data_IF_736228043126
#
_entry.id   IF_736228043126
#
_cell.length_a   1.000
_cell.length_b   1.000
_cell.length_c   1.000
_cell.angle_alpha   90.00
_cell.angle_beta   90.00
_cell.angle_gamma   90.00
#
_symmetry.space_group_name_H-M   'P 1'
#
loop_
_entity.id
_entity.type
_entity.pdbx_description
1 polymer ?
#
# COMPACT_ATOMS: atom_id res chain seq x y z
N UNK A 1 -1.75 -52.70 -20.33
CA UNK A 1 -0.58 -53.45 -19.33
C UNK A 1 -0.05 -52.51 -18.84
N UNK A 2 -0.17 -52.31 -17.72
CA UNK A 2 0.96 -51.46 -16.45
C UNK A 2 1.06 -49.87 -16.97
N UNK A 3 0.86 -49.33 -15.51
CA UNK A 3 0.52 -49.76 -14.44
C UNK A 3 0.56 -48.02 -13.57
N UNK A 4 -0.33 -47.75 -12.74
CA UNK A 4 -0.80 -47.21 -11.63
C UNK A 4 -0.01 -46.28 -10.90
N UNK A 5 0.42 -45.43 -10.82
CA UNK A 5 0.79 -44.72 -8.95
C UNK A 5 0.34 -43.24 -9.27
N UNK A 6 -0.22 -42.80 -8.12
CA UNK A 6 -1.48 -41.87 -7.54
C UNK A 6 -0.54 -41.87 -5.55
N UNK A 7 -0.66 -40.84 -4.81
CA UNK A 7 0.22 -40.06 -4.83
C UNK A 7 0.50 -39.91 -3.64
N UNK A 8 2.06 -39.43 -2.86
CA UNK A 8 2.28 -39.26 -1.78
C UNK A 8 1.69 -38.24 -1.14
N UNK A 9 1.70 -38.69 0.64
CA UNK A 9 0.41 -37.92 1.76
C UNK A 9 1.41 -37.86 2.00
N UNK A 10 2.44 -35.80 2.71
CA UNK A 10 2.95 -36.24 4.14
C UNK A 10 2.26 -34.86 4.62
N UNK A 11 1.31 -35.12 6.01
CA UNK A 11 1.58 -35.02 7.32
C UNK A 11 2.73 -34.01 7.35
N UNK A 12 2.27 -32.75 7.97
CA UNK A 12 1.26 -32.84 9.62
C UNK A 12 2.45 -32.23 10.52
N UNK A 13 3.01 -30.95 10.55
CA UNK A 13 3.42 -30.62 12.13
C UNK A 13 2.65 -29.27 12.54
N UNK A 14 1.39 -29.18 12.82
CA UNK A 14 1.35 -28.15 13.51
C UNK A 14 2.38 -27.43 14.88
N UNK A 15 2.77 -25.87 14.74
CA UNK A 15 3.39 -25.38 15.61
C UNK A 15 2.37 -25.03 16.61
N UNK A 16 2.55 -25.12 17.94
CA UNK A 16 1.69 -24.94 19.02
C UNK A 16 1.44 -23.28 19.41
N UNK A 17 0.54 -23.04 19.39
CA UNK A 17 -0.33 -21.67 19.82
C UNK A 17 0.48 -21.39 20.93
N UNK A 18 1.11 -20.81 21.84
CA UNK A 18 1.42 -20.34 23.49
C UNK A 18 0.51 -19.56 23.84
N UNK A 19 -0.82 -20.36 24.72
CA UNK A 19 -1.50 -19.38 25.93
C UNK A 19 -0.11 -18.27 26.50
N UNK A 20 -0.39 -16.91 26.38
CA UNK A 20 -0.19 -16.77 27.93
C UNK A 20 -0.78 -16.09 28.81
N UNK A 21 -1.82 -17.36 29.53
CA UNK A 21 -2.33 -17.13 31.01
C UNK A 21 -1.68 -16.30 32.25
N UNK A 22 -2.25 -15.37 32.25
CA UNK A 22 -1.71 -14.76 33.95
C UNK A 22 -2.48 -15.94 35.20
N UNK A 23 -0.90 -16.14 35.96
CA UNK A 23 -1.91 -16.40 37.26
C UNK A 23 -0.95 -15.42 38.10
N UNK A 24 -1.59 -14.66 38.82
CA UNK A 24 -1.33 -13.70 39.67
C UNK A 24 -2.29 -12.84 40.37
N UNK A 25 -3.38 -13.83 40.98
CA UNK A 25 -4.04 -12.88 41.98
C UNK A 25 -3.65 -12.89 43.50
N UNK A 26 -2.91 -11.90 43.71
CA UNK A 26 -2.30 -11.70 44.98
C UNK A 26 -3.68 -11.13 45.42
N UNK A 27 -4.46 -11.81 46.13
CA UNK A 27 -5.02 -11.35 47.29
C UNK A 27 -5.23 -10.80 48.21
N UNK A 28 -6.07 -9.95 48.26
CA UNK A 28 -7.01 -8.96 49.32
C UNK A 28 -6.65 -9.60 50.49
N UNK A 29 -5.78 -9.10 51.32
CA UNK A 29 -5.83 -9.27 53.19
C UNK A 29 -6.69 -8.37 54.01
N UNK A 30 -8.29 -8.61 54.24
CA UNK A 30 -8.48 -8.11 55.10
C UNK A 30 -7.88 -8.00 56.81
N UNK A 31 -7.59 -7.04 57.08
CA UNK A 31 -6.82 -6.87 58.46
C UNK A 31 -8.30 -6.28 59.45
N UNK A 32 -8.98 -7.18 60.45
CA UNK A 32 -9.76 -6.03 61.05
C UNK A 32 -9.10 -4.98 62.37
N UNK A 33 -9.43 -4.23 62.86
CA UNK A 33 -9.13 -3.04 63.25
C UNK A 33 -9.03 -3.60 64.84
N UNK A 34 -8.32 -3.74 65.57
CA UNK A 34 -7.75 -3.40 67.16
C UNK A 34 -8.09 -2.23 67.53
N UNK A 35 -8.83 -2.62 68.34
CA UNK A 35 -9.09 -1.47 69.35
C UNK A 35 -8.27 -1.18 70.39
N UNK A 36 -7.67 -0.28 70.71
CA UNK A 36 -7.10 0.61 71.48
C UNK A 36 -7.44 1.89 71.99
N UNK A 37 -8.38 2.06 72.92
CA UNK A 37 -8.59 3.44 74.13
C UNK A 37 -7.57 3.71 74.51
N UNK A 38 -6.93 5.28 74.10
CA UNK A 38 -5.92 6.51 74.98
C UNK A 38 -6.45 7.69 74.38
N UNK A 39 -6.41 8.41 74.97
CA UNK A 39 -6.54 9.90 75.34
C UNK A 39 -6.00 10.89 74.14
N UNK A 40 -7.63 11.36 73.67
CA UNK A 40 -7.35 12.29 72.82
C UNK A 40 -6.45 13.80 73.03
N UNK A 41 -5.72 14.22 71.53
CA UNK A 41 -5.17 15.44 71.97
C UNK A 41 -6.34 16.49 71.59
N UNK A 42 -6.52 17.06 72.35
CA UNK A 42 -7.12 18.26 71.46
C UNK A 42 -6.72 18.84 70.11
N UNK A 43 -6.86 18.61 68.68
CA UNK A 43 -6.78 18.92 67.87
C UNK A 43 -7.41 20.05 67.55
N UNK A 44 -6.75 21.05 67.57
CA UNK A 44 -7.60 22.40 66.87
C UNK A 44 -7.91 22.16 65.33
N UNK A 45 -9.25 21.61 64.99
CA UNK A 45 -9.69 21.92 63.63
C UNK A 45 -9.28 23.14 63.28
N UNK A 46 -8.62 23.57 62.66
CA UNK A 46 -8.25 24.70 61.49
C UNK A 46 -9.42 24.11 60.55
N UNK A 47 -10.53 24.92 60.99
CA UNK A 47 -11.93 25.64 60.34
C UNK A 47 -10.95 26.37 58.73
N UNK A 48 -10.43 25.49 58.60
CA UNK A 48 -10.07 26.56 56.98
C UNK A 48 -12.14 26.93 56.36
N UNK A 49 -11.99 28.11 56.71
CA UNK A 49 -13.39 28.91 56.47
C UNK A 49 -12.74 28.68 55.06
N UNK A 50 -14.10 27.89 53.98
CA UNK A 50 -14.35 27.64 52.95
C UNK A 50 -14.56 29.40 52.56
N UNK A 51 -13.57 30.02 52.40
CA UNK A 51 -13.78 31.48 51.64
C UNK A 51 -14.16 30.97 50.33
N UNK A 52 -15.62 31.46 49.63
CA UNK A 52 -15.94 31.27 48.49
C UNK A 52 -14.75 32.15 47.25
N UNK A 53 -14.15 31.74 46.81
CA UNK A 53 -13.36 32.01 45.75
C UNK A 53 -14.00 33.69 45.19
N UNK A 54 -13.60 34.27 45.94
CA UNK A 54 -14.50 35.95 44.79
C UNK A 54 -14.71 35.35 43.48
N UNK A 55 -15.98 36.11 43.09
CA UNK A 55 -16.33 35.47 41.67
C UNK A 55 -15.19 35.89 40.50
N UNK A 56 -14.20 36.92 40.92
CA UNK A 56 -13.02 37.23 40.27
C UNK A 56 -12.12 36.11 39.90
N UNK A 57 -12.05 35.43 41.16
CA UNK A 57 -10.79 34.53 41.00
C UNK A 57 -11.10 33.22 40.15
N UNK A 58 -12.37 32.77 40.96
CA UNK A 58 -13.09 31.57 39.51
C UNK A 58 -13.07 31.67 38.14
N UNK A 59 -13.55 33.27 37.75
CA UNK A 59 -13.23 33.62 36.25
C UNK A 59 -12.03 33.64 35.98
N UNK A 60 -10.70 34.28 36.58
CA UNK A 60 -9.16 33.60 36.05
C UNK A 60 -8.70 32.11 35.69
N UNK A 61 -9.30 31.90 36.35
CA UNK A 61 -8.69 30.09 36.54
C UNK A 61 -9.74 29.54 35.91
N UNK A 62 -11.10 29.81 35.19
CA UNK A 62 -11.75 29.16 34.06
C UNK A 62 -10.83 29.49 32.92
N UNK A 63 -10.48 30.86 32.61
CA UNK A 63 -9.57 31.28 31.43
C UNK A 63 -8.54 30.37 31.11
N UNK A 64 -7.39 30.27 32.27
CA UNK A 64 -6.35 29.65 32.27
C UNK A 64 -6.64 28.10 31.71
N UNK A 65 -7.58 27.53 32.63
CA UNK A 65 -7.87 26.39 32.15
C UNK A 65 -8.40 25.99 30.64
N UNK A 66 -9.17 26.84 29.89
CA UNK A 66 -9.23 26.92 28.91
C UNK A 66 -8.31 26.81 27.89
N UNK A 67 -7.56 27.61 28.29
CA UNK A 67 -6.03 27.89 27.69
C UNK A 67 -4.81 26.63 27.22
N UNK A 68 -5.05 26.20 28.35
CA UNK A 68 -4.25 24.69 29.09
C UNK A 68 -4.70 23.79 28.09
N UNK A 69 -6.22 23.19 28.18
CA UNK A 69 -7.10 22.19 27.27
C UNK A 69 -6.49 22.81 25.56
N UNK A 70 -6.66 23.95 25.56
CA UNK A 70 -6.36 24.10 23.75
C UNK A 70 -4.86 24.32 23.58
N UNK A 71 -3.71 24.39 24.43
CA UNK A 71 -2.29 23.96 24.23
C UNK A 71 -2.35 22.64 23.57
N UNK A 72 -3.01 21.84 24.87
CA UNK A 72 -2.83 20.22 25.57
C UNK A 72 -3.29 19.38 23.89
N UNK A 73 -4.14 19.85 23.30
CA UNK A 73 -4.71 19.66 22.20
C UNK A 73 -3.97 19.73 21.08
N UNK A 74 -3.61 21.22 20.68
CA UNK A 74 -2.18 21.51 20.55
C UNK A 74 -1.27 20.77 19.87
N UNK A 75 -0.67 20.54 21.30
CA UNK A 75 0.12 19.15 21.55
C UNK A 75 -0.04 18.05 21.13
N UNK A 76 -1.33 17.70 21.18
CA UNK A 76 -1.62 16.19 21.11
C UNK A 76 -1.66 16.04 19.10
N UNK A 77 -1.93 16.66 18.75
CA UNK A 77 -1.83 16.85 17.53
C UNK A 77 -0.66 17.27 16.67
N UNK A 78 0.16 17.72 17.38
CA UNK A 78 1.51 17.66 16.87
C UNK A 78 2.47 16.58 16.83
N UNK A 79 2.36 16.09 18.09
CA UNK A 79 2.86 14.64 18.45
C UNK A 79 2.23 13.63 17.60
N UNK A 80 1.29 13.66 17.40
CA UNK A 80 0.06 12.82 16.47
C UNK A 80 0.38 12.65 14.98
N UNK A 81 0.83 13.88 14.74
CA UNK A 81 0.69 13.78 12.89
C UNK A 81 2.12 14.47 12.66
N UNK A 82 3.07 14.87 13.20
CA UNK A 82 4.78 15.02 13.32
C UNK A 82 5.72 13.96 13.93
N UNK A 83 5.04 13.60 14.75
CA UNK A 83 6.23 12.78 15.70
C UNK A 83 5.68 11.06 15.32
N UNK A 84 4.58 10.79 15.44
CA UNK A 84 3.97 9.19 15.64
C UNK A 84 3.56 9.32 14.25
N UNK A 85 4.02 9.72 13.05
CA UNK A 85 3.87 9.29 11.39
C UNK A 85 4.52 8.46 11.25
N UNK A 86 4.44 6.45 11.70
CA UNK A 86 4.98 5.84 11.42
C UNK A 86 4.88 5.35 9.93
N UNK A 87 5.74 4.88 9.36
CA UNK A 87 5.71 5.05 7.67
C UNK A 87 4.27 3.92 7.29
N UNK A 88 3.34 4.86 6.23
CA UNK A 88 2.17 4.18 5.80
C UNK A 88 2.69 3.47 4.91
N UNK A 89 3.69 2.79 5.27
CA UNK A 89 4.72 1.61 3.95
C UNK A 89 3.66 0.54 3.47
N UNK A 90 2.41 -0.18 4.58
CA UNK A 90 1.70 -0.99 4.30
C UNK A 90 0.90 -0.78 3.56
N UNK A 91 0.35 -0.05 3.99
CA UNK A 91 -1.74 0.66 3.29
C UNK A 91 -0.71 1.46 1.68
N UNK A 92 0.12 2.19 1.60
CA UNK A 92 1.10 3.15 0.45
C UNK A 92 1.24 1.74 -0.38
N UNK A 93 2.05 0.57 -0.12
CA UNK A 93 2.58 -0.30 -0.58
C UNK A 93 1.25 -1.48 -1.41
N UNK A 94 -0.03 -1.45 -0.61
CA UNK A 94 -1.18 -1.73 -0.71
C UNK A 94 -1.67 -1.43 -1.93
N UNK A 95 -1.98 0.07 -1.86
CA UNK A 95 -2.08 1.00 -2.66
C UNK A 95 -1.41 1.24 -4.30
N UNK A 96 -0.22 1.56 -3.86
CA UNK A 96 0.59 1.17 -5.54
C UNK A 96 0.48 -0.27 -6.19
N UNK A 97 0.51 -1.67 -5.59
CA UNK A 97 0.36 -2.18 -6.08
C UNK A 97 -0.62 -3.11 -6.73
N UNK A 98 -1.95 -2.48 -5.81
CA UNK A 98 -3.08 -2.75 -6.57
C UNK A 98 -3.48 -0.81 -7.76
N UNK A 99 -3.24 -0.07 -7.99
CA UNK A 99 -2.94 0.92 -9.05
C UNK A 99 -2.43 0.29 -10.08
N UNK A 100 -1.29 -0.36 -10.12
CA UNK A 100 -0.20 -1.24 -11.14
C UNK A 100 -1.44 -1.88 -11.55
N UNK A 101 -1.66 -2.73 -10.68
CA UNK A 101 -2.66 -4.00 -11.33
C UNK A 101 -4.37 -3.71 -11.99
N UNK A 102 -4.83 -2.86 -11.33
CA UNK A 102 -5.80 -2.28 -12.04
C UNK A 102 -5.42 -1.56 -13.12
N UNK A 103 -4.08 -0.81 -13.29
CA UNK A 103 -4.02 -0.14 -14.18
C UNK A 103 -3.39 -0.92 -15.56
N UNK A 104 -2.91 -2.22 -15.04
CA UNK A 104 -1.97 -3.07 -16.26
C UNK A 104 -3.44 -3.78 -16.72
N UNK A 105 -4.44 -4.47 -16.01
CA UNK A 105 -5.53 -5.00 -16.27
C UNK A 105 -6.57 -4.09 -17.38
N UNK A 106 -6.91 -2.47 -17.08
CA UNK A 106 -7.61 -1.83 -18.33
C UNK A 106 -6.89 -1.55 -19.18
N UNK A 107 -5.44 -1.31 -19.16
CA UNK A 107 -4.71 -0.78 -20.21
C UNK A 107 -4.86 -2.00 -21.20
N UNK A 108 -4.83 -3.40 -20.79
CA UNK A 108 -5.02 -4.57 -21.31
C UNK A 108 -6.53 -4.82 -22.57
N UNK A 109 -7.30 -4.11 -21.76
CA UNK A 109 -8.43 -4.57 -21.71
C UNK A 109 -9.24 -2.96 -23.00
N UNK A 110 -8.18 -2.19 -22.85
CA UNK A 110 -8.33 -1.00 -23.63
C UNK A 110 -8.95 -1.03 -25.01
N UNK A 111 -9.35 -0.70 -25.70
CA UNK A 111 -9.59 -0.98 -27.27
C UNK A 111 -9.22 0.16 -28.02
N UNK A 112 -8.61 -0.33 -28.95
CA UNK A 112 -7.76 0.91 -30.05
C UNK A 112 -8.78 0.96 -31.62
N UNK A 113 -9.81 1.69 -31.50
CA UNK A 113 -11.03 2.24 -32.55
C UNK A 113 -9.99 1.77 -34.04
N UNK A 114 -8.76 2.71 -34.14
CA UNK A 114 -7.68 2.73 -35.20
C UNK A 114 -7.07 1.80 -35.45
N UNK A 115 -7.05 0.52 -34.90
CA UNK A 115 -6.62 -0.82 -35.42
C UNK A 115 -7.89 -1.81 -35.48
N UNK A 116 -9.29 -1.56 -35.87
CA UNK A 116 -10.19 -2.44 -35.95
C UNK A 116 -10.56 -3.03 -34.71
N UNK A 117 -11.00 -1.93 -33.68
CA UNK A 117 -11.28 -2.58 -32.35
C UNK A 117 -10.51 -3.57 -31.78
N UNK A 118 -9.19 -3.66 -32.35
CA UNK A 118 -8.18 -4.39 -31.42
C UNK A 118 -8.30 -4.15 -29.73
N UNK A 119 -8.19 -4.78 -29.10
CA UNK A 119 -7.32 -4.57 -27.77
C UNK A 119 -6.36 -4.23 -27.90
N UNK A 120 -5.87 -3.52 -26.76
CA UNK A 120 -3.92 -3.59 -26.51
C UNK A 120 -3.65 -4.84 -25.87
N UNK A 121 -3.90 -5.56 -25.40
CA UNK A 121 -3.27 -7.27 -25.24
C UNK A 121 -3.41 -7.80 -27.02
N UNK A 122 -4.15 -7.66 -27.52
CA UNK A 122 -3.90 -8.13 -29.04
C UNK A 122 -3.11 -7.68 -29.54
N UNK A 123 -2.85 -6.65 -29.29
CA UNK A 123 -1.97 -5.41 -30.85
C UNK A 123 -0.50 -5.56 -29.72
N UNK A 124 -0.17 -5.74 -28.22
CA UNK A 124 1.14 -6.48 -27.91
C UNK A 124 1.19 -7.59 -28.17
N UNK A 125 0.32 -8.55 -28.29
CA UNK A 125 0.51 -9.56 -28.55
C UNK A 125 0.74 -10.17 -30.50
N UNK A 126 0.53 -9.32 -31.02
CA UNK A 126 0.86 -9.17 -32.31
C UNK A 126 1.77 -8.64 -32.46
N UNK A 127 2.20 -7.62 -31.70
CA UNK A 127 3.78 -6.79 -31.97
C UNK A 127 4.76 -8.00 -31.62
N UNK A 128 4.35 -8.72 -30.26
CA UNK A 128 5.06 -9.75 -29.76
C UNK A 128 5.57 -10.96 -30.85
N UNK A 129 4.27 -11.52 -31.48
CA UNK A 129 4.64 -12.28 -32.34
C UNK A 129 5.43 -12.24 -33.87
N UNK A 130 5.11 -11.03 -34.19
CA UNK A 130 5.56 -10.83 -35.62
C UNK A 130 6.58 -8.89 -35.00
N UNK A 131 7.17 -9.19 -34.22
CA UNK A 131 8.62 -7.75 -34.07
C UNK A 131 9.27 -7.84 -35.05
N UNK A 132 9.58 -8.54 -36.02
CA UNK A 132 10.54 -8.10 -37.08
C UNK A 132 9.32 -7.52 -38.31
N UNK A 133 8.25 -7.34 -38.32
CA UNK A 133 7.70 -7.57 -39.56
C UNK A 133 6.68 -5.94 -39.11
N UNK A 134 7.33 -5.41 -37.61
CA UNK A 134 6.49 -4.59 -37.39
C UNK A 134 5.11 -4.66 -36.18
N UNK A 135 4.20 -6.38 -36.84
CA UNK A 135 3.10 -6.48 -36.55
C UNK A 135 2.62 -7.15 -37.97
N UNK A 136 1.17 -7.76 -37.39
CA UNK A 136 0.65 -7.54 -38.65
C UNK A 136 -0.90 -6.59 -38.59
N UNK A 137 -1.87 -6.80 -37.74
CA UNK A 137 -2.62 -5.71 -37.57
C UNK A 137 -1.84 -4.10 -38.09
N UNK A 138 -2.71 -3.64 -39.22
CA UNK A 138 -2.71 -2.61 -39.43
C UNK A 138 -3.61 -1.28 -38.87
N UNK A 139 -3.31 -0.11 -38.12
CA UNK A 139 -3.84 0.87 -37.41
C UNK A 139 -3.67 2.30 -38.02
N UNK A 140 -5.31 2.69 -38.49
CA UNK A 140 -5.65 3.74 -39.07
C UNK A 140 -5.32 5.20 -38.49
N UNK A 141 -4.29 6.12 -37.96
CA UNK A 141 -3.88 6.95 -37.11
C UNK A 141 -3.07 8.47 -37.62
N UNK A 142 -3.92 9.05 -37.12
CA UNK A 142 -3.37 10.46 -38.00
C UNK A 142 -2.97 10.64 -39.41
N UNK A 143 -3.98 9.99 -40.09
CA UNK A 143 -3.96 9.75 -41.66
C UNK A 143 -3.26 8.98 -42.30
N UNK A 144 -2.22 8.35 -41.19
CA UNK A 144 -1.17 7.10 -42.18
C UNK A 144 -1.59 5.95 -41.43
N UNK A 145 -1.22 4.89 -42.25
CA UNK A 145 -1.26 3.32 -42.02
C UNK A 145 0.39 2.71 -41.04
N UNK A 146 -0.25 2.76 -39.72
CA UNK A 146 1.15 2.23 -38.56
C UNK A 146 0.21 0.77 -38.34
N UNK A 147 1.46 -0.30 -38.17
CA UNK A 147 1.86 -1.20 -37.86
C UNK A 147 1.65 -1.33 -36.58
N UNK A 148 1.06 -2.55 -36.06
CA UNK A 148 0.27 -2.38 -34.02
C UNK A 148 1.88 -2.02 -33.36
N UNK A 149 3.17 -2.25 -33.81
CA UNK A 149 4.47 -2.52 -32.81
C UNK A 149 4.28 -0.71 -33.02
N UNK A 150 4.25 -0.13 -34.13
CA UNK A 150 4.37 1.60 -33.88
C UNK A 150 3.61 1.93 -33.54
N UNK A 151 2.17 1.79 -33.36
CA UNK A 151 0.73 2.04 -33.07
C UNK A 151 0.91 2.13 -31.18
N UNK A 152 1.27 1.04 -30.51
CA UNK A 152 1.79 0.50 -29.63
C UNK A 152 2.47 2.05 -28.70
N UNK A 153 3.20 1.90 -29.54
CA UNK A 153 4.48 3.17 -28.93
C UNK A 153 4.18 4.07 -28.87
N UNK A 154 3.09 4.83 -29.41
CA UNK A 154 2.75 6.06 -29.34
C UNK A 154 1.12 5.71 -28.08
N UNK A 155 0.45 4.63 -28.36
CA UNK A 155 -0.58 4.69 -27.61
C UNK A 155 -0.15 4.24 -26.14
N UNK A 156 0.38 2.97 -25.72
CA UNK A 156 1.26 3.26 -24.21
C UNK A 156 1.55 4.51 -23.97
N UNK A 157 2.24 5.71 -24.51
CA UNK A 157 3.50 6.79 -23.93
C UNK A 157 1.52 7.38 -23.66
N UNK A 158 0.76 7.86 -24.84
CA UNK A 158 -0.48 8.77 -24.07
C UNK A 158 -0.93 8.06 -22.82
N UNK A 159 -1.18 6.86 -22.57
CA UNK A 159 -2.23 6.41 -21.41
C UNK A 159 -0.88 6.70 -20.37
N UNK A 160 0.24 6.23 -20.18
CA UNK A 160 0.97 6.52 -19.43
C UNK A 160 1.01 8.03 -18.72
N UNK A 161 1.54 8.90 -19.77
CA UNK A 161 1.12 10.13 -19.89
C UNK A 161 0.05 10.62 -18.79
N UNK A 162 -1.21 10.36 -19.30
CA UNK A 162 -2.14 10.64 -19.27
C UNK A 162 -2.62 10.34 -17.58
N UNK A 163 -2.21 9.16 -17.31
CA UNK A 163 -2.33 8.51 -15.54
C UNK A 163 -1.27 8.74 -15.00
N UNK A 164 -0.01 8.46 -15.10
CA UNK A 164 1.23 8.64 -14.05
C UNK A 164 1.72 10.07 -14.46
N UNK A 165 1.65 10.53 -15.02
CA UNK A 165 2.02 11.97 -14.84
C UNK A 165 1.27 12.96 -14.62
N UNK A 166 0.17 13.18 -15.03
CA UNK A 166 -0.33 13.80 -14.31
C UNK A 166 -1.00 13.32 -12.87
N UNK A 167 -0.58 11.77 -12.39
CA UNK A 167 -0.54 11.93 -10.90
C UNK A 167 0.48 12.57 -10.02
N UNK A 168 1.52 12.88 -11.10
CA UNK A 168 3.15 12.97 -10.34
C UNK A 168 3.88 11.73 -10.10
N UNK A 169 3.37 10.45 -10.28
CA UNK A 169 4.05 9.31 -9.51
C UNK A 169 4.87 8.76 -10.79
N UNK A 170 5.86 8.34 -9.86
CA UNK A 170 7.17 7.83 -10.73
C UNK A 170 7.09 6.07 -10.91
N UNK A 171 7.32 5.97 -12.38
CA UNK A 171 7.10 4.72 -12.39
C UNK A 171 8.27 3.94 -13.91
N UNK A 172 8.19 2.99 -13.79
CA UNK A 172 8.70 2.15 -14.79
C UNK A 172 7.97 1.03 -15.27
N UNK A 173 7.87 1.32 -16.68
CA UNK A 173 7.05 -0.30 -17.28
C UNK A 173 8.13 -0.84 -18.33
N UNK A 174 8.14 -2.69 -18.23
CA UNK A 174 8.80 -3.10 -19.14
C UNK A 174 7.99 -3.92 -19.51
N UNK A 175 8.06 -4.54 -21.06
CA UNK A 175 7.68 -6.20 -21.32
C UNK A 175 8.79 -6.44 -21.83
N UNK A 176 8.48 -8.16 -21.26
CA UNK A 176 9.70 -8.88 -21.69
C UNK A 176 9.39 -10.51 -21.50
N UNK A 177 10.26 -11.39 -21.53
CA UNK A 177 9.80 -12.84 -22.25
C UNK A 177 10.23 -13.92 -20.94
N UNK A 178 10.92 -13.16 -19.94
CA UNK A 178 12.17 -14.15 -19.06
C UNK A 178 11.77 -13.61 -17.59
N UNK A 179 11.33 -14.11 -16.53
CA UNK A 179 11.05 -13.66 -15.67
C UNK A 179 12.62 -13.49 -14.75
N UNK A 180 13.46 -13.58 -14.86
CA UNK A 180 14.92 -14.28 -14.83
C UNK A 180 16.26 -13.34 -14.37
N UNK A 181 16.16 -12.68 -15.76
CA UNK A 181 16.94 -11.45 -15.44
C UNK A 181 16.00 -10.06 -16.35
N UNK A 182 15.65 -9.02 -15.76
CA UNK A 182 15.02 -7.71 -16.17
C UNK A 182 16.41 -7.15 -16.48
N UNK A 183 17.29 -7.29 -16.93
CA UNK A 183 17.81 -6.16 -17.58
C UNK A 183 19.38 -6.48 -18.87
N UNK A 184 19.71 -7.63 -18.53
CA UNK A 184 20.85 -7.90 -19.84
C UNK A 184 20.81 -8.85 -20.80
N UNK A 185 19.87 -9.75 -21.54
CA UNK A 185 20.13 -10.45 -22.49
C UNK A 185 18.55 -10.48 -23.39
N UNK A 186 17.55 -9.22 -23.25
CA UNK A 186 15.80 -9.50 -23.85
C UNK A 186 15.34 -8.53 -24.53
N UNK A 187 14.46 -9.06 -25.59
CA UNK A 187 13.96 -7.78 -26.38
C UNK A 187 13.10 -7.30 -25.89
N UNK A 188 13.25 -6.21 -25.04
CA UNK A 188 12.10 -5.02 -24.65
C UNK A 188 11.61 -4.56 -25.53
N UNK A 189 10.11 -5.18 -25.95
CA UNK A 189 9.72 -4.88 -26.63
C UNK A 189 8.85 -3.24 -26.01
N UNK A 190 8.29 -3.08 -25.41
CA UNK A 190 8.30 -1.28 -24.71
C UNK A 190 9.28 -1.01 -23.49
N UNK A 191 9.43 -0.07 -23.49
CA UNK A 191 10.05 0.66 -21.73
C UNK A 191 9.52 2.21 -21.54
N UNK A 192 8.89 2.35 -20.54
CA UNK A 192 8.47 3.92 -20.62
C UNK A 192 8.56 4.45 -19.30
N UNK A 193 9.44 5.31 -18.59
CA UNK A 193 9.56 6.06 -17.17
C UNK A 193 11.21 5.78 -17.29
N UNK A 194 11.71 6.00 -15.59
CA UNK A 194 12.79 6.07 -15.17
C UNK A 194 12.91 4.39 -14.09
N UNK A 195 13.77 3.66 -14.04
CA UNK A 195 14.09 2.48 -13.46
C UNK A 195 14.02 3.11 -12.47
N UNK A 196 13.45 2.30 -11.42
CA UNK A 196 13.29 2.47 -9.98
C UNK A 196 14.84 2.61 -9.02
N UNK A 197 15.34 3.30 -8.77
CA UNK A 197 16.21 2.84 -7.73
C UNK A 197 16.21 2.77 -6.00
N UNK A 198 15.78 1.92 -5.59
CA UNK A 198 15.56 1.29 -4.28
C UNK A 198 14.07 0.12 -4.33
N UNK A 199 13.41 -0.01 -3.43
CA UNK A 199 12.18 -1.09 -2.88
C UNK A 199 11.00 -0.92 -4.31
N UNK A 200 10.93 -1.21 -5.01
CA UNK A 200 10.15 -1.25 -6.10
C UNK A 200 9.07 -2.59 -5.82
N UNK A 201 7.58 -1.94 -5.96
CA UNK A 201 6.65 -2.39 -6.31
C UNK A 201 6.08 -2.81 -7.58
N UNK A 202 6.50 -4.14 -7.67
CA UNK A 202 6.54 -4.86 -9.24
C UNK A 202 4.57 -5.79 -9.53
N UNK A 203 3.57 -5.01 -9.85
CA UNK A 203 3.10 -6.09 -10.68
C UNK A 203 2.99 -6.72 -12.16
N UNK A 204 3.45 -8.29 -12.12
CA UNK A 204 3.69 -8.75 -13.08
C UNK A 204 2.34 -9.21 -13.77
N UNK A 205 1.59 -8.95 -15.18
CA UNK A 205 0.77 -9.47 -15.75
C UNK A 205 1.41 -10.02 -16.89
N UNK A 206 1.13 -11.67 -17.02
CA UNK A 206 1.34 -12.65 -17.99
C UNK A 206 0.64 -12.32 -18.93
N UNK A 207 1.12 -12.51 -20.39
CA UNK A 207 0.69 -12.13 -21.57
C UNK A 207 0.71 -13.77 -22.78
N UNK A 208 0.39 -14.41 -22.96
CA UNK A 208 0.51 -15.71 -23.87
C UNK A 208 0.81 -15.32 -25.19
N UNK A 209 1.60 -15.06 -25.79
CA UNK A 209 1.85 -15.19 -27.42
C UNK A 209 2.50 -16.87 -27.97
N UNK A 210 2.36 -16.39 -29.60
CA UNK A 210 2.88 -17.61 -30.02
C UNK A 210 4.12 -18.53 -29.97
N UNK A 211 3.88 -19.54 -29.23
CA UNK A 211 5.18 -20.64 -28.65
C UNK A 211 5.92 -20.16 -27.07
N UNK A 212 5.62 -18.86 -26.83
CA UNK A 212 5.77 -18.04 -25.38
C UNK A 212 4.83 -17.75 -24.82
N UNK A 213 5.67 -17.09 -23.26
CA UNK A 213 4.56 -16.21 -23.10
C UNK A 213 5.65 -14.89 -22.07
N UNK A 214 4.98 -13.77 -22.74
CA UNK A 214 5.66 -12.50 -22.34
C UNK A 214 5.02 -11.87 -21.27
N UNK A 215 5.74 -10.88 -20.03
CA UNK A 215 5.55 -10.49 -19.00
C UNK A 215 5.17 -9.27 -18.83
N UNK A 216 4.54 -8.34 -18.79
CA UNK A 216 4.26 -6.61 -18.34
C UNK A 216 4.58 -7.09 -16.94
N UNK A 217 5.80 -5.74 -17.00
CA UNK A 217 6.15 -5.34 -15.54
C UNK A 217 5.62 -3.87 -15.09
N UNK A 218 4.71 -3.51 -14.35
CA UNK A 218 4.75 -2.23 -13.82
C UNK A 218 5.15 -1.73 -12.81
N UNK A 219 6.34 -1.33 -12.56
CA UNK A 219 7.18 -0.69 -11.23
C UNK A 219 6.24 0.61 -10.92
N UNK A 220 5.74 0.45 -9.37
CA UNK A 220 5.53 1.96 -9.11
C UNK A 220 6.68 2.52 -8.26
N UNK A 221 7.47 3.70 -8.22
CA UNK A 221 8.57 3.55 -7.41
C UNK A 221 8.30 5.11 -6.35
N UNK A 222 8.71 4.15 -4.74
CA UNK A 222 8.25 5.26 -3.70
C UNK A 222 10.02 5.90 -3.59
#
# INVERSE_FOLDING_TARGET
>A
MAGYAQPARKQGHEAPYRDWENPGASRIQSVRPASSTSSAPKECYLRHSAASPSKKAQMELMGLAIVVILLSLAFLFVVRFVILNEPADARQSFQESELAANFLNTMLETNAPECSDATMAALIQDCANYYDLQGRITCQSQGSNLQSCEFLKFAHQDLFARTFETWKVKYYFEVYRNPQSPSTSRLTLLTQGQACTGNRRLKVQPLPVAGSTIYLGLHICS
#
